data_IF_098769163705
#
_entry.id   IF_098769163705
#
_cell.length_a   1.000
_cell.length_b   1.000
_cell.length_c   1.000
_cell.angle_alpha   90.00
_cell.angle_beta   90.00
_cell.angle_gamma   90.00
#
_symmetry.space_group_name_H-M   'P 1'
#
loop_
_entity.id
_entity.type
_entity.pdbx_description
1 polymer ?
#
# COMPACT_ATOMS: atom_id res chain seq x y z
N UNK A 1 22.10 13.74 8.67
CA UNK A 1 22.50 15.22 8.11
C UNK A 1 22.31 15.95 9.54
N UNK A 2 24.08 16.68 10.01
CA UNK A 2 24.06 17.79 11.20
C UNK A 2 22.58 18.28 11.46
N UNK A 3 22.56 18.29 12.51
CA UNK A 3 21.35 19.36 12.99
C UNK A 3 19.80 19.04 12.81
N UNK A 4 19.55 17.86 11.77
CA UNK A 4 18.35 17.40 12.02
C UNK A 4 17.70 16.75 12.80
N UNK A 5 16.25 16.63 13.64
CA UNK A 5 15.99 16.40 14.51
C UNK A 5 14.48 15.30 14.30
N UNK A 6 14.20 14.72 12.84
CA UNK A 6 13.58 14.33 12.40
C UNK A 6 14.10 13.40 11.23
N UNK A 7 13.88 11.94 11.28
CA UNK A 7 13.98 11.10 10.39
C UNK A 7 12.72 10.51 9.45
N UNK A 8 13.27 10.15 7.83
CA UNK A 8 12.46 9.14 7.29
C UNK A 8 13.19 8.16 6.93
N UNK A 9 12.54 6.77 7.66
CA UNK A 9 12.60 5.26 7.12
C UNK A 9 11.84 4.53 6.09
N UNK A 10 12.21 3.37 5.79
CA UNK A 10 11.09 2.62 4.87
C UNK A 10 11.75 1.29 4.26
N UNK A 11 11.14 0.57 3.68
CA UNK A 11 11.32 -0.67 2.92
C UNK A 11 10.64 -0.41 2.01
N UNK A 12 11.30 -0.57 0.90
CA UNK A 12 11.30 -0.46 -0.81
C UNK A 12 11.30 -2.06 -1.62
N UNK A 13 10.00 -2.58 -1.73
CA UNK A 13 9.90 -4.27 -2.33
C UNK A 13 9.94 -3.90 -3.99
N UNK A 14 10.71 -4.73 -4.45
CA UNK A 14 10.85 -4.56 -6.01
C UNK A 14 9.71 -5.33 -6.52
N UNK A 15 8.78 -4.92 -6.38
CA UNK A 15 7.39 -6.15 -6.47
C UNK A 15 6.41 -5.04 -6.62
N UNK A 16 5.15 -4.93 -7.53
CA UNK A 16 4.20 -4.09 -7.72
C UNK A 16 3.19 -4.98 -8.87
N UNK A 17 2.42 -3.91 -9.39
CA UNK A 17 1.63 -4.10 -10.47
C UNK A 17 1.99 -4.96 -11.41
N UNK A 18 3.14 -4.63 -12.02
CA UNK A 18 3.73 -5.56 -13.29
C UNK A 18 4.34 -6.91 -12.81
N UNK A 19 4.49 -7.09 -11.01
CA UNK A 19 5.41 -8.70 -10.99
C UNK A 19 3.84 -9.57 -11.10
N UNK A 20 2.32 -9.61 -11.05
CA UNK A 20 2.00 -10.02 -11.41
C UNK A 20 1.34 -10.54 -11.88
N UNK A 21 0.55 -12.00 -11.75
CA UNK A 21 -0.32 -12.46 -12.74
C UNK A 21 -1.77 -11.98 -13.23
N UNK A 22 -1.89 -12.39 -14.50
CA UNK A 22 -3.08 -11.36 -15.30
C UNK A 22 -4.22 -12.05 -13.98
N UNK A 23 -4.32 -13.26 -13.55
CA UNK A 23 -5.50 -13.43 -12.67
C UNK A 23 -5.45 -12.73 -11.33
N UNK A 24 -4.09 -12.67 -10.87
CA UNK A 24 -4.21 -11.60 -9.35
C UNK A 24 -4.27 -10.38 -9.38
N UNK A 25 -4.39 -9.44 -11.12
CA UNK A 25 -3.70 -8.25 -10.65
C UNK A 25 -5.04 -7.45 -10.24
N UNK A 26 -4.09 -6.74 -9.02
CA UNK A 26 -4.50 -5.84 -8.14
C UNK A 26 -4.19 -5.78 -6.44
N UNK A 27 -3.47 -7.46 -6.21
CA UNK A 27 -3.14 -8.23 -5.01
C UNK A 27 -2.31 -7.56 -4.46
N UNK A 28 -1.32 -6.69 -5.19
CA UNK A 28 0.16 -5.92 -4.75
C UNK A 28 -0.34 -4.12 -3.87
N UNK A 29 -1.67 -3.70 -4.78
CA UNK A 29 -2.18 -2.74 -3.82
C UNK A 29 -2.98 -3.28 -2.88
N UNK A 30 -4.26 -4.47 -3.05
CA UNK A 30 -4.72 -4.98 -1.93
C UNK A 30 -3.73 -5.72 -0.43
N UNK A 31 -2.28 -6.00 -0.96
CA UNK A 31 -1.98 -6.02 0.19
C UNK A 31 -1.21 -5.04 0.56
N UNK A 32 -0.95 -3.91 0.25
CA UNK A 32 -0.75 -2.76 0.84
C UNK A 32 -1.42 -2.27 1.86
N UNK A 33 -2.92 -2.12 1.09
CA UNK A 33 -3.80 -1.55 2.42
C UNK A 33 -3.88 -2.61 3.38
N UNK A 34 -3.49 -3.98 3.07
CA UNK A 34 -3.70 -4.91 4.40
C UNK A 34 -2.88 -5.31 5.41
N UNK A 35 -1.61 -4.86 5.10
CA UNK A 35 -0.45 -4.41 5.95
C UNK A 35 -0.96 -3.41 7.31
N UNK A 36 -1.83 -2.53 6.94
CA UNK A 36 -2.39 -2.11 8.13
C UNK A 36 -3.10 -2.29 8.89
N UNK A 37 -4.04 -3.33 8.32
CA UNK A 37 -4.89 -4.05 9.20
C UNK A 37 -4.51 -5.13 10.03
N UNK A 38 -3.77 -5.13 11.10
CA UNK A 38 -3.07 -5.44 11.83
C UNK A 38 -2.39 -6.63 11.66
N UNK A 39 -1.26 -7.00 12.64
CA UNK A 39 0.29 -7.99 12.12
C UNK A 39 -0.26 -9.09 13.92
N UNK A 40 0.60 -9.92 13.56
CA UNK A 40 0.77 -10.61 15.09
C UNK A 40 0.86 -10.30 16.45
N UNK A 41 1.35 -8.50 16.42
CA UNK A 41 1.62 -8.31 17.68
C UNK A 41 1.13 -6.78 18.06
N UNK A 42 0.26 -6.41 17.00
CA UNK A 42 -0.61 -5.30 16.63
C UNK A 42 -1.99 -5.43 16.14
N UNK A 43 -3.16 -4.87 16.44
CA UNK A 43 -4.35 -4.58 15.66
C UNK A 43 -3.63 -3.10 15.21
N UNK A 44 -4.90 -2.95 13.91
CA UNK A 44 -4.93 -1.98 13.09
C UNK A 44 -4.90 -0.28 13.75
N UNK A 45 -5.70 -0.29 15.15
CA UNK A 45 -5.67 0.70 16.26
C UNK A 45 -4.55 0.96 16.25
N UNK A 46 -3.88 -0.44 16.93
CA UNK A 46 -2.62 0.05 17.86
C UNK A 46 -1.26 0.60 16.67
N UNK A 47 -1.48 -0.02 15.61
CA UNK A 47 -0.55 0.16 14.53
C UNK A 47 0.02 1.70 14.25
N UNK A 48 -1.34 2.81 13.64
CA UNK A 48 -1.89 3.63 13.72
C UNK A 48 -1.59 4.55 15.03
N UNK A 49 -1.90 4.39 16.11
CA UNK A 49 -1.92 4.97 17.28
C UNK A 49 -0.16 4.97 17.98
N UNK A 50 0.45 4.13 17.73
CA UNK A 50 1.96 3.96 18.25
C UNK A 50 3.01 4.62 17.10
N UNK A 51 2.71 5.28 15.81
CA UNK A 51 2.91 6.41 15.50
C UNK A 51 2.52 7.85 15.53
N UNK A 52 1.70 7.79 15.61
CA UNK A 52 0.89 8.78 15.97
C UNK A 52 1.00 9.61 17.34
N UNK A 53 1.12 8.52 18.47
CA UNK A 53 1.27 9.07 20.04
C UNK A 53 2.78 10.27 19.79
N UNK A 54 3.21 9.41 18.89
CA UNK A 54 5.24 10.18 18.70
C UNK A 54 4.93 11.28 17.36
N UNK A 55 3.85 11.93 17.34
CA UNK A 55 3.89 13.14 16.29
C UNK A 55 4.65 12.46 15.05
N UNK A 56 4.75 11.19 14.46
CA UNK A 56 4.79 9.91 13.32
C UNK A 56 3.83 10.14 12.08
N UNK A 57 4.22 10.14 11.12
CA UNK A 57 3.61 9.78 10.21
C UNK A 57 3.68 8.49 9.67
N UNK A 58 2.69 7.53 9.03
CA UNK A 58 3.02 6.35 8.48
C UNK A 58 2.04 6.54 7.08
N UNK A 59 2.91 5.83 6.21
CA UNK A 59 2.32 4.99 5.16
C UNK A 59 3.03 4.39 4.12
N UNK A 60 1.90 3.83 2.68
CA UNK A 60 2.64 3.04 1.95
C UNK A 60 2.12 3.41 0.43
N UNK A 61 3.05 3.28 -0.65
CA UNK A 61 2.09 3.42 -1.87
C UNK A 61 2.38 2.42 -2.66
N UNK A 62 1.69 2.06 -3.60
CA UNK A 62 2.02 0.38 -4.64
C UNK A 62 2.48 1.23 -6.10
N UNK A 63 3.42 0.83 -6.85
CA UNK A 63 3.75 1.50 -8.23
C UNK A 63 3.22 0.08 -9.45
N UNK A 64 3.89 0.12 -10.07
CA UNK A 64 3.83 -1.08 -11.20
C UNK A 64 5.13 -1.92 -11.30
N UNK A 65 6.19 -1.23 -10.62
CA UNK A 65 7.65 -1.57 -10.09
C UNK A 65 7.89 -1.95 -8.76
N UNK A 66 6.71 -1.09 -7.96
CA UNK A 66 7.58 -0.54 -6.34
C UNK A 66 6.71 -0.89 -5.46
N UNK A 67 6.73 -1.55 -4.56
CA UNK A 67 5.13 -1.17 -3.12
C UNK A 67 6.93 -0.67 -2.08
N UNK A 68 5.81 0.41 -1.69
CA UNK A 68 7.32 1.26 -0.03
C UNK A 68 6.27 1.23 0.76
N UNK A 69 6.56 1.23 2.20
CA UNK A 69 5.86 1.56 3.50
C UNK A 69 6.97 2.04 4.11
N UNK A 70 6.52 3.27 4.81
CA UNK A 70 7.90 4.23 5.21
C UNK A 70 6.80 4.95 6.26
N UNK A 71 7.76 5.67 6.94
CA UNK A 71 7.36 6.50 8.27
C UNK A 71 8.38 7.46 8.24
N UNK A 72 7.81 8.70 8.65
CA UNK A 72 8.54 9.63 8.99
C UNK A 72 8.46 9.88 10.63
N UNK A 73 9.35 10.29 11.56
CA UNK A 73 9.33 10.61 12.67
C UNK A 73 10.33 11.55 13.37
N UNK A 74 10.79 12.31 14.57
CA UNK A 74 11.26 12.30 15.49
C UNK A 74 12.80 11.32 15.37
N UNK A 75 14.14 11.55 15.71
CA UNK A 75 15.14 11.35 15.63
C UNK A 75 15.36 10.07 16.90
N UNK A 76 14.67 10.39 17.62
CA UNK A 76 14.69 9.38 19.35
C UNK A 76 13.55 8.53 18.69
N UNK A 77 12.67 8.40 17.67
CA UNK A 77 11.53 7.52 17.65
C UNK A 77 11.82 6.54 16.56
N UNK A 78 13.04 6.78 15.37
CA UNK A 78 13.67 6.17 14.62
C UNK A 78 13.22 4.50 15.22
N UNK A 79 13.68 4.16 16.46
CA UNK A 79 13.41 2.95 16.40
C UNK A 79 12.18 2.06 16.56
N UNK A 80 11.08 3.04 17.65
CA UNK A 80 9.78 2.38 17.13
C UNK A 80 8.91 2.59 15.57
N UNK A 81 9.29 3.00 14.87
CA UNK A 81 8.71 3.00 13.80
C UNK A 81 9.55 2.04 12.76
N UNK A 82 11.10 1.89 12.79
CA UNK A 82 11.44 0.87 12.30
C UNK A 82 10.83 -0.66 12.55
N UNK A 83 10.60 -0.89 13.98
CA UNK A 83 9.68 -2.01 14.65
C UNK A 83 8.41 -1.86 13.49
N UNK A 84 7.65 -0.81 13.94
CA UNK A 84 6.26 -1.04 13.11
C UNK A 84 6.44 -1.14 11.77
N UNK A 85 7.25 -0.67 10.88
CA UNK A 85 7.13 -0.71 9.86
C UNK A 85 7.59 -2.36 9.22
N UNK A 86 8.59 -2.61 9.81
CA UNK A 86 9.16 -3.84 10.03
C UNK A 86 7.75 -5.23 9.89
N UNK A 87 6.95 -4.90 11.42
CA UNK A 87 6.27 -6.06 11.57
C UNK A 87 5.00 -5.48 10.58
N UNK A 88 4.07 -4.62 10.00
CA UNK A 88 3.54 -4.80 8.92
C UNK A 88 3.90 -5.38 8.33
N UNK A 89 5.32 -5.36 7.22
CA UNK A 89 5.67 -5.82 6.41
C UNK A 89 6.13 -7.20 6.07
N UNK A 90 6.23 -7.64 6.95
CA UNK A 90 6.93 -9.32 7.37
C UNK A 90 6.02 -9.91 8.60
N UNK A 91 4.60 -9.22 9.35
CA UNK A 91 3.62 -10.79 9.73
C UNK A 91 2.77 -10.03 10.01
N UNK A 92 1.55 -9.58 8.84
CA UNK A 92 0.38 -9.19 8.98
C UNK A 92 -0.21 -10.22 8.96
N UNK A 93 -1.36 -9.82 9.65
CA UNK A 93 -2.37 -11.06 10.07
C UNK A 93 -3.58 -11.77 8.76
N UNK A 94 -3.95 -10.50 8.08
CA UNK A 94 -4.64 -11.03 7.08
C UNK A 94 -6.26 -11.63 7.52
N UNK A 95 -6.82 -10.88 8.50
CA UNK A 95 -7.95 -11.13 9.38
C UNK A 95 -9.28 -11.43 7.83
N UNK A 96 -9.74 -12.05 7.96
CA UNK A 96 -10.93 -12.29 7.22
C UNK A 96 -12.35 -11.17 7.00
N UNK A 97 -12.38 -10.71 8.61
CA UNK A 97 -13.46 -9.65 8.64
C UNK A 97 -12.78 -8.08 7.60
N UNK A 98 -11.69 -8.01 8.08
CA UNK A 98 -10.52 -6.76 7.53
C UNK A 98 -10.48 -6.95 6.08
N UNK A 99 -10.55 -8.16 5.34
CA UNK A 99 -10.21 -8.11 4.16
C UNK A 99 -11.65 -7.81 3.29
N UNK A 100 -12.38 -8.04 3.59
CA UNK A 100 -14.36 -7.54 3.22
C UNK A 100 -14.49 -6.70 3.14
N UNK A 101 -13.99 -5.82 4.75
CA UNK A 101 -13.54 -4.21 4.52
C UNK A 101 -13.22 -3.62 3.98
N UNK A 102 -12.03 -3.79 3.24
CA UNK A 102 -11.15 -3.46 2.59
C UNK A 102 -11.27 -3.51 1.29
N UNK A 103 -11.91 -4.80 0.86
CA UNK A 103 -12.35 -4.96 -0.60
C UNK A 103 -13.87 -3.75 -0.79
N UNK A 104 -14.13 -3.16 -0.09
CA UNK A 104 -14.95 -2.22 -0.13
C UNK A 104 -14.70 -0.94 -0.42
N UNK A 105 -13.14 -0.54 0.58
CA UNK A 105 -12.64 0.66 0.56
C UNK A 105 -12.03 1.06 -1.09
N UNK A 106 -11.52 -0.42 -1.54
CA UNK A 106 -10.27 -0.24 -2.76
C UNK A 106 -11.62 -0.38 -4.01
N UNK A 107 -13.30 -0.84 -3.69
CA UNK A 107 -13.73 -0.47 -4.79
C UNK A 107 -14.34 0.70 -5.00
N UNK A 108 -14.39 1.79 -3.85
CA UNK A 108 -14.41 2.72 -4.05
C UNK A 108 -13.77 3.57 -4.36
N UNK A 109 -12.00 3.17 -4.20
CA UNK A 109 -11.23 4.00 -4.58
C UNK A 109 -11.18 3.62 -6.91
N UNK A 110 -11.24 2.42 -6.51
CA UNK A 110 -11.68 2.22 -8.29
C UNK A 110 -12.52 3.27 -8.83
N UNK A 111 -13.44 3.81 -8.04
CA UNK A 111 -14.62 4.37 -8.28
C UNK A 111 -14.15 5.92 -8.32
N UNK A 112 -13.41 6.27 -7.70
CA UNK A 112 -13.19 7.75 -7.44
C UNK A 112 -11.93 7.89 -8.57
N UNK A 113 -10.80 6.62 -9.33
CA UNK A 113 -9.99 6.79 -10.26
C UNK A 113 -10.52 7.26 -11.26
N UNK A 114 -12.18 6.35 -11.41
CA UNK A 114 -12.63 6.55 -12.71
C UNK A 114 -13.48 7.79 -12.85
N UNK A 115 -13.59 8.81 -11.56
CA UNK A 115 -14.64 9.92 -12.06
C UNK A 115 -13.30 11.08 -11.79
N UNK A 116 -12.28 10.91 -12.10
CA UNK A 116 -11.27 11.58 -11.63
C UNK A 116 -10.32 11.59 -13.62
N UNK A 117 -10.86 12.16 -14.67
CA UNK A 117 -10.05 11.96 -15.82
C UNK A 117 -8.43 12.17 -16.01
N UNK A 118 -7.85 13.34 -15.09
CA UNK A 118 -6.44 13.35 -15.32
C UNK A 118 -5.92 12.67 -14.83
N UNK A 119 -6.14 11.47 -13.68
CA UNK A 119 -5.83 9.97 -13.46
C UNK A 119 -5.96 8.87 -14.09
N UNK A 120 -6.90 9.05 -14.44
CA UNK A 120 -7.56 7.71 -15.43
C UNK A 120 -6.69 8.04 -16.89
N UNK A 121 -6.44 9.16 -17.25
CA UNK A 121 -6.13 8.73 -18.80
C UNK A 121 -4.78 8.56 -18.65
N UNK A 122 -3.70 8.20 -17.68
CA UNK A 122 -2.79 7.39 -17.67
C UNK A 122 -2.49 6.18 -17.93
N UNK A 123 -3.98 5.52 -17.11
CA UNK A 123 -3.92 3.88 -17.03
C UNK A 123 -4.27 3.58 -18.24
N UNK A 124 -5.41 4.45 -19.32
CA UNK A 124 -5.40 4.08 -20.42
C UNK A 124 -4.42 4.19 -21.35
N UNK A 125 -3.67 5.35 -21.33
CA UNK A 125 -2.04 5.56 -22.09
C UNK A 125 -1.29 4.08 -21.69
N UNK A 126 -1.03 3.57 -20.40
CA UNK A 126 -0.33 2.33 -20.35
C UNK A 126 -1.16 1.48 -21.09
N UNK A 127 -2.07 0.96 -20.57
CA UNK A 127 -3.33 -0.09 -21.61
C UNK A 127 -3.02 0.15 -22.93
N UNK A 128 -2.86 0.77 -23.72
CA UNK A 128 -2.51 0.87 -25.25
C UNK A 128 -1.38 1.25 -25.60
N UNK A 129 -0.22 1.32 -24.73
CA UNK A 129 1.30 1.81 -24.98
C UNK A 129 1.67 0.24 -24.87
N UNK A 130 1.16 -0.87 -23.82
CA UNK A 130 1.46 -2.18 -23.64
C UNK A 130 0.69 -3.26 -23.95
N UNK A 131 -0.08 -3.32 -24.42
CA UNK A 131 -1.13 -4.05 -24.95
C UNK A 131 -0.96 -5.66 -24.43
N UNK A 132 -1.61 -6.34 -23.81
CA UNK A 132 -1.75 -7.65 -22.99
C UNK A 132 0.17 -8.12 -22.18
N UNK A 133 0.91 -7.30 -21.54
CA UNK A 133 1.77 -6.69 -21.25
C UNK A 133 1.42 -6.86 -19.60
N UNK A 134 2.42 -7.35 -18.89
CA UNK A 134 2.29 -6.64 -17.60
C UNK A 134 2.02 -5.21 -16.68
N UNK A 135 2.93 -4.69 -18.25
CA UNK A 135 3.63 -2.88 -17.81
C UNK A 135 1.75 -2.60 -18.02
N UNK A 136 1.30 -2.81 -18.91
CA UNK A 136 -0.21 -2.26 -19.55
C UNK A 136 -1.31 -2.30 -18.45
N UNK A 137 -1.56 -3.29 -17.22
CA UNK A 137 -2.59 -3.18 -16.64
C UNK A 137 -2.28 -2.19 -15.09
N UNK A 138 -3.38 -1.43 -15.07
CA UNK A 138 -3.83 -1.01 -13.58
C UNK A 138 -3.19 -1.68 -12.25
N UNK A 139 -2.81 -0.78 -11.94
CA UNK A 139 -2.65 -1.02 -10.10
C UNK A 139 -3.26 -1.94 -9.26
N UNK A 140 -4.87 -1.01 -9.72
CA UNK A 140 -5.74 -1.00 -8.45
C UNK A 140 -6.86 -2.82 -9.21
N UNK A 141 -6.18 -3.11 -10.56
CA UNK A 141 -6.82 -4.00 -10.89
C UNK A 141 -8.48 -3.83 -11.30
N UNK A 142 -8.54 -4.44 -11.84
CA UNK A 142 -10.22 -4.75 -12.51
C UNK A 142 -11.45 -4.50 -11.21
N UNK A 143 -12.32 -4.37 -10.97
CA UNK A 143 -13.42 -4.34 -9.94
C UNK A 143 -13.47 -5.84 -10.00
N UNK A 144 -13.96 -6.42 -10.67
CA UNK A 144 -14.66 -7.80 -11.07
C UNK A 144 -13.47 -8.46 -10.08
N UNK A 145 -12.06 -8.90 -10.42
CA UNK A 145 -11.07 -9.37 -9.59
C UNK A 145 -10.76 -8.99 -8.11
N UNK A 146 -11.34 -7.60 -7.94
CA UNK A 146 -11.54 -7.08 -6.53
C UNK A 146 -12.84 -7.22 -5.69
N UNK A 147 -13.65 -7.87 -6.26
CA UNK A 147 -14.92 -8.54 -5.48
C UNK A 147 -14.95 -10.20 -5.47
N UNK A 148 -14.03 -11.00 -6.20
CA UNK A 148 -13.83 -12.06 -6.33
C UNK A 148 -13.32 -13.03 -4.76
#
# INVERSE_FOLDING_TARGET
>A
MPGLESASLGIWVTAGGRHERAAENGIAHFLEHMAFKGTRRRSALQIAEEIEDVGGYLNAYTSREVTAYYARVLKEDVPLALDVVSDIVLNPVFDPSEIEIERGVILQEIGQALDTPDDIIFDWLQEAAFPDQPMGRTILGPAERVRA
#
